data_IF_918724517212
#
_entry.id   IF_918724517212
#
_cell.length_a   1.000
_cell.length_b   1.000
_cell.length_c   1.000
_cell.angle_alpha   90.00
_cell.angle_beta   90.00
_cell.angle_gamma   90.00
#
_symmetry.space_group_name_H-M   'P 1'
#
loop_
_entity.id
_entity.type
_entity.pdbx_description
1 polymer ?
#
# COMPACT_ATOMS: atom_id res chain seq x y z
N UNK A 1 -0.43 -26.92 30.84
CA UNK A 1 0.63 -26.47 30.84
C UNK A 1 1.02 -25.38 29.87
N UNK A 2 1.61 -24.45 30.75
CA UNK A 2 1.54 -23.23 30.78
C UNK A 2 1.81 -22.13 29.70
N UNK A 3 1.34 -21.33 28.86
CA UNK A 3 1.43 -20.26 27.62
C UNK A 3 2.84 -19.12 27.98
N UNK A 4 3.03 -19.07 29.69
CA UNK A 4 3.77 -18.23 30.07
C UNK A 4 5.31 -18.27 29.59
N UNK A 5 5.58 -19.69 29.37
CA UNK A 5 6.92 -20.13 29.00
C UNK A 5 7.22 -20.15 27.33
N UNK A 6 6.74 -19.87 26.59
CA UNK A 6 6.95 -18.85 25.46
C UNK A 6 7.41 -17.76 25.09
N UNK A 7 7.19 -17.12 25.86
CA UNK A 7 7.54 -15.64 25.92
C UNK A 7 8.83 -15.99 26.72
N UNK A 8 9.56 -16.34 27.47
CA UNK A 8 10.84 -16.11 28.38
C UNK A 8 11.89 -16.32 27.57
N UNK A 9 11.80 -16.40 25.89
CA UNK A 9 12.87 -17.11 24.86
C UNK A 9 13.71 -15.85 23.86
N UNK A 10 12.90 -14.55 24.41
CA UNK A 10 13.07 -13.43 23.56
C UNK A 10 14.24 -12.21 24.26
N UNK A 11 14.53 -12.22 26.11
CA UNK A 11 15.70 -11.74 26.00
C UNK A 11 16.55 -13.11 27.43
N UNK A 12 17.20 -13.83 26.99
CA UNK A 12 17.63 -14.41 28.34
C UNK A 12 19.41 -13.34 27.85
N UNK A 13 18.93 -12.77 29.24
CA UNK A 13 20.83 -12.01 29.32
C UNK A 13 21.74 -13.15 29.66
N UNK A 14 22.61 -13.41 28.51
CA UNK A 14 23.35 -14.42 28.46
C UNK A 14 24.42 -13.49 29.30
N UNK A 15 25.17 -14.14 30.53
CA UNK A 15 26.85 -13.58 30.82
C UNK A 15 27.18 -14.12 29.98
N UNK A 16 28.18 -13.60 29.19
CA UNK A 16 28.95 -13.84 28.38
C UNK A 16 30.38 -13.49 28.99
N UNK A 17 31.28 -14.07 29.35
CA UNK A 17 32.81 -13.57 29.90
C UNK A 17 33.38 -12.48 28.72
N UNK A 18 33.18 -11.35 28.88
CA UNK A 18 34.39 -10.02 28.90
C UNK A 18 35.26 -10.72 27.21
N UNK A 19 34.05 -10.32 25.97
CA UNK A 19 35.13 -9.80 24.84
C UNK A 19 34.12 -8.45 24.13
N UNK A 20 32.66 -8.65 24.11
CA UNK A 20 32.27 -7.65 23.38
C UNK A 20 31.29 -6.88 24.00
N UNK A 21 31.28 -5.55 24.50
CA UNK A 21 30.41 -4.93 24.64
C UNK A 21 29.31 -4.28 24.16
N UNK A 22 27.93 -4.56 24.42
CA UNK A 22 27.07 -3.91 22.70
C UNK A 22 27.27 -2.76 22.38
N UNK A 23 26.83 -2.39 21.20
CA UNK A 23 27.33 -0.80 21.07
C UNK A 23 26.27 0.27 21.17
N UNK A 24 25.01 -0.89 21.30
CA UNK A 24 23.89 -0.45 20.73
C UNK A 24 22.76 -1.06 21.63
N UNK A 25 21.37 -1.05 22.54
CA UNK A 25 20.82 -1.88 22.61
C UNK A 25 19.23 -0.83 22.70
N UNK A 26 18.16 -1.81 22.17
CA UNK A 26 17.01 -1.11 22.46
C UNK A 26 15.85 -2.06 22.81
N UNK A 27 15.03 -1.32 23.52
CA UNK A 27 13.97 -1.95 24.54
C UNK A 27 12.69 -1.43 23.79
N UNK A 28 11.78 -2.38 23.30
CA UNK A 28 9.85 -1.57 23.18
C UNK A 28 8.89 -2.25 23.95
N UNK A 29 8.35 -1.55 24.81
CA UNK A 29 7.73 -2.09 25.85
C UNK A 29 6.11 -1.66 25.18
N UNK A 30 4.93 -2.38 24.91
CA UNK A 30 3.54 -1.75 24.77
C UNK A 30 3.07 -2.06 26.44
N UNK A 31 2.39 -0.81 26.40
CA UNK A 31 1.74 -0.24 27.31
C UNK A 31 -0.22 -0.27 26.81
N UNK A 32 -0.87 -0.32 28.23
CA UNK A 32 -2.15 -0.48 27.81
C UNK A 32 -2.67 1.00 26.78
N UNK A 33 -1.74 1.74 26.81
CA UNK A 33 -2.37 3.06 26.19
C UNK A 33 -1.46 3.78 25.86
N UNK A 34 -0.23 3.24 25.10
CA UNK A 34 1.07 3.83 24.39
C UNK A 34 2.32 2.51 24.52
N UNK A 35 3.51 3.16 23.62
CA UNK A 35 4.46 1.99 23.79
C UNK A 35 5.54 3.28 24.07
N UNK A 36 6.54 2.42 24.81
CA UNK A 36 7.16 2.99 25.94
C UNK A 36 8.78 2.63 24.72
N UNK A 37 10.03 3.46 24.22
CA UNK A 37 11.37 2.93 23.73
C UNK A 37 12.48 3.29 24.52
N UNK A 38 12.88 2.67 25.09
CA UNK A 38 13.87 2.41 26.00
C UNK A 38 15.12 1.88 25.00
N UNK A 39 16.16 2.89 24.92
CA UNK A 39 17.62 2.85 24.14
C UNK A 39 18.95 2.79 25.41
N UNK A 40 19.43 2.05 24.53
CA UNK A 40 20.92 2.25 25.43
C UNK A 40 22.28 2.22 24.46
N UNK A 41 23.15 2.78 24.90
CA UNK A 41 24.75 2.55 23.63
C UNK A 41 25.86 3.11 24.75
N UNK A 42 27.00 2.85 23.78
CA UNK A 42 28.21 2.88 24.42
C UNK A 42 29.05 4.12 23.94
N UNK A 43 29.34 4.89 24.77
CA UNK A 43 29.79 6.28 24.50
C UNK A 43 30.79 6.57 23.50
N UNK A 44 31.37 5.21 23.66
CA UNK A 44 32.75 5.42 22.75
C UNK A 44 32.60 5.47 21.14
N UNK A 45 31.24 5.38 20.85
CA UNK A 45 30.80 4.82 19.66
C UNK A 45 29.69 6.18 19.13
N UNK A 46 29.51 7.10 20.04
CA UNK A 46 28.50 8.09 19.73
C UNK A 46 28.76 9.22 20.51
N UNK A 47 28.18 9.98 20.66
CA UNK A 47 27.66 11.48 21.63
C UNK A 47 26.38 11.70 21.39
N UNK A 48 25.93 12.42 22.10
CA UNK A 48 24.52 12.83 22.37
C UNK A 48 23.69 13.38 20.99
N UNK A 49 24.90 14.00 20.03
CA UNK A 49 24.23 14.57 18.95
C UNK A 49 23.99 13.27 18.01
N UNK A 50 24.88 12.21 17.61
CA UNK A 50 25.35 11.53 17.09
C UNK A 50 23.93 10.39 17.40
N UNK A 51 23.93 10.00 18.55
CA UNK A 51 22.83 9.66 19.07
C UNK A 51 21.13 10.02 18.43
N UNK A 52 20.83 11.36 18.91
CA UNK A 52 19.79 11.51 18.55
C UNK A 52 19.79 11.79 16.92
N UNK A 53 20.80 11.80 16.08
CA UNK A 53 20.46 11.68 14.51
C UNK A 53 20.27 10.49 14.25
N UNK A 54 21.18 9.49 14.89
CA UNK A 54 20.73 7.35 14.64
C UNK A 54 19.16 7.45 14.96
N UNK A 55 18.45 8.38 16.27
CA UNK A 55 17.45 7.94 16.72
C UNK A 55 15.90 8.68 15.66
N UNK A 56 16.63 9.90 15.19
CA UNK A 56 15.95 10.74 14.09
C UNK A 56 15.73 9.75 12.85
N UNK A 57 17.04 9.61 12.53
CA UNK A 57 17.07 8.53 11.19
C UNK A 57 16.38 7.26 11.35
N UNK A 58 16.21 6.76 12.46
CA UNK A 58 16.02 5.59 12.42
C UNK A 58 14.39 5.44 12.64
N UNK A 59 13.91 6.76 13.00
CA UNK A 59 12.22 6.75 12.74
C UNK A 59 11.83 7.78 11.43
N UNK A 60 12.58 8.30 10.55
CA UNK A 60 12.56 8.65 9.53
C UNK A 60 12.37 7.41 8.50
N UNK A 61 11.81 6.55 8.52
CA UNK A 61 11.40 6.15 7.49
C UNK A 61 11.96 6.89 5.77
N UNK A 62 12.64 6.38 5.03
CA UNK A 62 13.42 7.54 3.84
C UNK A 62 12.17 8.54 3.43
N UNK A 63 12.58 9.67 3.17
CA UNK A 63 11.49 10.42 3.60
C UNK A 63 10.68 10.27 2.10
N UNK A 64 9.15 9.93 2.26
CA UNK A 64 8.75 9.93 1.07
C UNK A 64 7.76 10.82 0.93
N UNK A 65 7.61 11.17 -0.42
CA UNK A 65 7.24 12.75 -1.01
C UNK A 65 5.98 12.15 -1.74
N UNK A 66 4.67 12.96 -1.12
CA UNK A 66 3.33 12.61 -1.54
C UNK A 66 3.40 13.45 -3.08
N UNK A 67 3.03 13.10 -4.61
CA UNK A 67 2.75 13.70 -5.49
C UNK A 67 1.24 12.99 -5.97
N UNK A 68 0.41 14.49 -6.22
CA UNK A 68 -1.01 14.23 -6.83
C UNK A 68 -0.75 13.89 -8.46
N UNK A 69 -1.08 12.67 -9.00
CA UNK A 69 -1.76 12.90 -10.44
C UNK A 69 -2.96 13.24 -10.76
N UNK A 70 -2.94 14.33 -11.27
CA UNK A 70 -4.15 13.80 -11.89
C UNK A 70 -4.48 14.04 -13.29
N UNK A 71 -5.74 13.17 -13.66
CA UNK A 71 -5.97 12.83 -14.87
C UNK A 71 -7.42 13.03 -15.68
N UNK A 72 -7.21 13.74 -16.22
CA UNK A 72 -8.50 14.67 -17.40
C UNK A 72 -9.45 12.99 -17.32
N UNK A 73 -10.90 13.57 -18.06
CA UNK A 73 -11.81 12.46 -18.19
C UNK A 73 -10.98 12.16 -19.41
N UNK A 74 -10.34 12.89 -20.66
CA UNK A 74 -10.12 12.56 -21.82
C UNK A 74 -8.75 11.63 -22.06
N UNK A 75 -8.11 11.90 -21.01
CA UNK A 75 -6.92 11.21 -20.65
C UNK A 75 -7.28 9.71 -20.08
N UNK A 76 -8.14 9.69 -19.38
CA UNK A 76 -8.84 8.20 -18.99
C UNK A 76 -9.30 7.63 -19.77
N UNK A 77 -10.14 8.01 -20.69
CA UNK A 77 -10.95 7.58 -22.06
C UNK A 77 -9.66 7.00 -23.28
N UNK A 78 -8.60 7.45 -23.21
CA UNK A 78 -7.79 7.27 -24.52
C UNK A 78 -7.05 6.33 -23.74
N UNK A 79 -6.57 5.95 -22.68
CA UNK A 79 -5.94 5.22 -21.40
C UNK A 79 -6.52 3.98 -21.60
N UNK A 80 -7.54 4.27 -21.29
CA UNK A 80 -9.13 3.06 -20.95
C UNK A 80 -9.10 2.33 -22.74
N UNK A 81 -9.20 3.16 -23.60
CA UNK A 81 -9.12 3.06 -24.98
C UNK A 81 -8.19 1.91 -25.20
N UNK A 82 -7.16 2.92 -25.45
CA UNK A 82 -5.76 1.70 -25.71
C UNK A 82 -5.64 0.29 -24.97
N UNK A 83 -5.98 0.56 -23.75
CA UNK A 83 -5.67 -0.65 -22.87
C UNK A 83 -6.63 -1.46 -23.36
N UNK A 84 -7.75 -1.85 -23.56
CA UNK A 84 -8.60 -2.67 -24.01
C UNK A 84 -7.93 -3.15 -25.44
N UNK A 85 -7.95 -2.32 -26.77
CA UNK A 85 -7.72 -2.30 -27.87
C UNK A 85 -6.38 -3.18 -27.90
N UNK A 86 -5.38 -2.67 -27.03
CA UNK A 86 -4.22 -3.93 -27.04
C UNK A 86 -4.50 -5.75 -26.50
N UNK A 87 -5.74 -5.52 -25.93
CA UNK A 87 -5.81 -6.86 -25.33
C UNK A 87 -7.26 -7.25 -25.81
N UNK A 88 -7.35 -6.92 -27.03
CA UNK A 88 -8.66 -7.17 -27.59
C UNK A 88 -9.79 -7.24 -26.34
N UNK A 89 -9.78 -6.99 -26.37
CA UNK A 89 -11.52 -6.70 -25.24
C UNK A 89 -12.04 -5.38 -24.84
N UNK A 90 -13.13 -5.54 -23.92
CA UNK A 90 -13.90 -4.04 -23.78
C UNK A 90 -13.94 -4.15 -22.00
N UNK A 91 -13.39 -5.16 -21.27
CA UNK A 91 -13.40 -5.61 -20.14
C UNK A 91 -12.71 -4.61 -18.90
N UNK A 92 -11.79 -4.08 -19.60
CA UNK A 92 -10.48 -3.41 -18.93
C UNK A 92 -11.87 -1.99 -18.27
N UNK A 93 -11.73 -1.65 -16.96
CA UNK A 93 -12.11 -0.74 -16.47
C UNK A 93 -11.53 1.05 -16.66
N UNK A 94 -12.18 1.75 -16.55
CA UNK A 94 -10.86 3.43 -16.35
C UNK A 94 -10.10 3.37 -15.33
N UNK A 95 -10.51 2.89 -13.74
CA UNK A 95 -9.42 2.69 -13.16
C UNK A 95 -8.30 1.66 -13.14
N UNK A 96 -8.45 0.62 -14.00
CA UNK A 96 -7.54 -0.27 -13.94
C UNK A 96 -6.71 -0.05 -15.07
N UNK A 97 -7.31 1.05 -16.35
CA UNK A 97 -6.23 1.40 -17.66
C UNK A 97 -5.27 2.39 -16.59
N UNK A 98 -5.69 3.46 -15.24
CA UNK A 98 -5.08 4.59 -15.12
C UNK A 98 -3.90 3.78 -14.27
N UNK A 99 -4.21 2.88 -13.38
CA UNK A 99 -3.35 2.03 -11.85
C UNK A 99 -2.17 1.36 -12.80
N UNK A 100 -2.62 0.81 -14.13
CA UNK A 100 -1.73 -0.23 -15.07
C UNK A 100 -0.70 0.88 -15.44
N UNK A 101 -1.33 2.27 -15.92
CA UNK A 101 -0.12 2.92 -16.29
C UNK A 101 0.53 3.15 -15.24
N UNK A 102 0.64 3.65 -14.08
CA UNK A 102 1.07 4.01 -13.00
C UNK A 102 1.98 2.90 -12.46
N UNK A 103 1.30 2.01 -12.34
CA UNK A 103 2.47 0.73 -12.15
C UNK A 103 3.61 0.38 -13.08
N UNK A 104 3.32 0.89 -14.82
CA UNK A 104 4.30 0.80 -15.42
C UNK A 104 5.46 1.44 -15.30
N UNK A 105 5.11 2.40 -15.32
CA UNK A 105 5.52 4.21 -14.79
C UNK A 105 6.66 3.74 -13.75
N UNK A 106 6.39 3.88 -12.74
CA UNK A 106 7.08 3.65 -11.06
C UNK A 106 7.86 2.27 -11.06
N UNK A 107 7.20 1.21 -11.83
CA UNK A 107 8.31 -0.07 -11.84
C UNK A 107 9.50 -0.04 -13.14
N UNK A 108 9.19 1.02 -14.06
CA UNK A 108 10.10 1.27 -14.77
C UNK A 108 11.33 2.18 -14.26
N UNK A 109 10.88 2.93 -12.95
CA UNK A 109 12.11 3.65 -12.34
C UNK A 109 12.79 3.27 -11.57
N UNK A 110 12.08 1.49 -10.52
CA UNK A 110 13.43 1.06 -10.17
C UNK A 110 14.18 0.24 -10.15
N UNK A 111 14.72 0.31 -11.15
CA UNK A 111 15.42 -0.69 -11.96
C UNK A 111 15.79 -1.98 -10.82
N UNK A 112 14.51 -2.62 -10.82
CA UNK A 112 14.45 -4.28 -10.57
C UNK A 112 14.98 -5.32 -11.26
N UNK A 113 15.46 -6.48 -11.06
CA UNK A 113 16.00 -7.37 -11.88
C UNK A 113 14.61 -7.90 -12.79
N UNK A 114 14.71 -8.22 -13.30
CA UNK A 114 13.77 -8.58 -14.95
C UNK A 114 12.48 -9.70 -14.07
N UNK A 115 12.70 -10.76 -13.28
CA UNK A 115 12.55 -11.66 -12.82
C UNK A 115 11.77 -11.21 -10.77
N UNK A 116 12.38 -10.29 -10.39
CA UNK A 116 11.68 -9.87 -9.55
C UNK A 116 9.91 -9.59 -9.30
N UNK A 117 9.51 -10.48 -8.34
CA UNK A 117 8.10 -10.03 -8.30
C UNK A 117 7.77 -9.15 -8.13
N UNK A 118 6.60 -8.51 -8.29
CA UNK A 118 6.24 -6.95 -8.29
C UNK A 118 4.37 -7.27 -8.05
N UNK A 119 3.95 -6.61 -7.66
CA UNK A 119 2.60 -6.41 -6.88
C UNK A 119 2.13 -5.16 -7.36
N UNK A 120 0.27 -5.28 -7.81
CA UNK A 120 -0.49 -3.99 -7.50
C UNK A 120 -2.06 -4.63 -6.50
N UNK A 121 -1.81 -4.75 -5.32
CA UNK A 121 -2.62 -4.71 -4.39
C UNK A 121 -3.66 -3.05 -4.12
N UNK A 122 -5.29 -4.20 -4.53
CA UNK A 122 -6.01 -3.25 -4.32
C UNK A 122 -7.57 -3.49 -3.37
N UNK A 123 -7.66 -2.78 -2.61
CA UNK A 123 -9.18 -3.37 -1.99
C UNK A 123 -10.25 -3.32 -2.59
N UNK A 124 -10.71 -4.29 -3.01
CA UNK A 124 -11.93 -4.72 -3.29
C UNK A 124 -13.44 -4.34 -2.73
N UNK A 125 -13.97 -3.68 -2.82
CA UNK A 125 -15.49 -3.59 -2.00
C UNK A 125 -16.46 -5.11 -2.55
N UNK A 126 -16.55 -5.47 -1.35
CA UNK A 126 -17.36 -7.19 -1.67
C UNK A 126 -18.79 -7.20 -1.38
N UNK A 127 -19.34 -6.00 -0.99
CA UNK A 127 -20.69 -5.34 0.04
C UNK A 127 -21.97 -6.30 -1.60
N UNK A 128 -21.95 -6.13 -2.37
CA UNK A 128 -22.48 -6.30 -4.06
C UNK A 128 -22.00 -7.61 -4.47
N UNK A 129 -21.15 -7.84 -3.86
CA UNK A 129 -20.49 -9.39 -4.79
C UNK A 129 -20.96 -10.59 -3.53
N UNK A 130 -21.00 -10.61 -2.53
CA UNK A 130 -21.82 -11.10 -1.47
C UNK A 130 -23.45 -11.73 -1.72
N UNK A 131 -23.02 -13.60 -1.59
CA UNK A 131 -25.19 -13.81 -1.91
C UNK A 131 -25.18 -14.22 -0.71
N UNK A 132 -26.49 -13.41 -0.17
CA UNK A 132 -26.85 -12.60 -0.46
C UNK A 132 -25.83 -11.10 -0.86
N UNK A 133 -26.55 -10.02 -1.80
CA UNK A 133 -25.60 -8.85 -1.33
C UNK A 133 -25.92 -8.28 -0.15
N UNK A 134 -24.93 -7.38 0.26
CA UNK A 134 -25.36 -6.36 1.55
C UNK A 134 -25.96 -5.12 0.47
N UNK A 135 -26.94 -4.68 2.00
CA UNK A 135 -27.17 -3.30 1.76
C UNK A 135 -26.46 -1.88 2.00
N UNK A 136 -26.21 -1.47 0.88
CA UNK A 136 -25.20 -0.52 0.35
C UNK A 136 -24.78 0.64 1.88
N UNK A 137 -26.01 0.84 2.71
CA UNK A 137 -25.85 1.35 4.12
C UNK A 137 -24.96 0.80 4.97
N UNK A 138 -24.72 -0.52 5.07
CA UNK A 138 -24.10 -1.46 6.13
C UNK A 138 -22.62 -0.68 6.28
N UNK A 139 -22.66 0.05 7.55
CA UNK A 139 -21.07 0.28 8.07
C UNK A 139 -19.95 -0.10 8.43
N UNK A 140 -19.93 -1.65 8.53
CA UNK A 140 -19.20 -2.30 8.63
C UNK A 140 -18.19 -2.56 7.57
N UNK A 141 -16.90 -3.32 7.45
CA UNK A 141 -15.74 -3.45 6.70
C UNK A 141 -16.28 -5.26 6.20
N UNK A 142 -16.30 -4.55 4.68
CA UNK A 142 -16.10 -5.62 4.04
C UNK A 142 -15.82 -5.76 2.66
N UNK A 143 -14.28 -5.66 2.61
CA UNK A 143 -13.72 -5.58 1.55
C UNK A 143 -12.44 -6.99 1.97
N UNK A 144 -12.01 -7.55 0.47
CA UNK A 144 -10.84 -8.20 0.64
C UNK A 144 -9.87 -7.22 -0.14
N UNK A 145 -8.60 -7.89 0.34
CA UNK A 145 -7.33 -7.60 -0.59
C UNK A 145 -6.95 -8.10 -1.82
N UNK A 146 -7.00 -7.69 -3.06
CA UNK A 146 -6.82 -8.54 -4.19
C UNK A 146 -5.60 -7.91 -4.70
N UNK A 147 -4.52 -9.31 -4.85
CA UNK A 147 -3.16 -8.79 -5.83
C UNK A 147 -3.11 -9.40 -7.00
N UNK A 148 -2.82 -8.37 -8.01
CA UNK A 148 -2.19 -8.79 -9.36
C UNK A 148 -0.92 -9.01 -9.05
N UNK A 149 -0.51 -10.28 -9.69
CA UNK A 149 1.04 -10.41 -9.65
C UNK A 149 1.47 -11.09 -10.61
N UNK A 150 3.13 -10.26 -11.15
CA UNK A 150 3.89 -10.74 -12.45
C UNK A 150 5.03 -9.90 -11.88
N UNK A 151 6.16 -10.35 -12.49
CA UNK A 151 7.35 -9.87 -12.53
C UNK A 151 7.75 -8.51 -13.18
N UNK A 152 8.88 -7.82 -12.62
CA UNK A 152 9.00 -6.80 -13.73
C UNK A 152 9.40 -6.47 -15.09
N UNK A 153 10.14 -7.85 -15.33
CA UNK A 153 10.42 -7.85 -16.83
C UNK A 153 9.30 -8.31 -17.79
N UNK A 154 8.38 -8.99 -16.85
CA UNK A 154 7.25 -8.95 -17.93
C UNK A 154 6.09 -8.16 -18.11
N UNK A 155 5.76 -7.04 -16.84
CA UNK A 155 5.20 -5.85 -16.90
C UNK A 155 5.44 -4.58 -17.73
N UNK A 156 7.13 -4.51 -17.58
CA UNK A 156 7.85 -3.81 -18.60
C UNK A 156 7.82 -3.73 -20.06
N UNK A 157 7.98 -5.02 -20.82
CA UNK A 157 8.60 -6.02 -22.14
C UNK A 157 6.38 -5.83 -22.57
N UNK A 158 5.51 -5.90 -21.70
CA UNK A 158 4.47 -5.96 -22.38
C UNK A 158 3.78 -4.47 -22.66
N UNK A 159 2.43 -3.81 -23.07
CA UNK A 159 1.99 -2.83 -23.28
C UNK A 159 1.21 -2.63 -21.71
N UNK A 160 0.38 -1.71 -21.91
CA UNK A 160 -0.42 -0.92 -21.32
C UNK A 160 -1.66 -1.89 -20.40
N UNK A 161 -2.31 -2.43 -21.75
CA UNK A 161 -3.53 -3.55 -21.98
C UNK A 161 -2.86 -4.60 -20.98
N UNK A 162 -1.61 -5.34 -21.23
CA UNK A 162 -1.35 -6.81 -19.78
C UNK A 162 -1.47 -5.93 -18.27
N UNK A 163 -0.76 -4.99 -18.33
CA UNK A 163 -0.83 -4.34 -17.05
C UNK A 163 -2.29 -4.04 -16.20
N UNK A 164 -3.17 -3.57 -17.46
CA UNK A 164 -4.53 -3.39 -16.94
C UNK A 164 -5.23 -4.53 -16.84
N UNK A 165 -5.04 -5.43 -17.63
CA UNK A 165 -5.20 -7.23 -17.73
C UNK A 165 -5.37 -7.92 -16.54
N UNK A 166 -4.12 -7.60 -16.10
CA UNK A 166 -3.62 -7.97 -14.33
C UNK A 166 -4.48 -7.90 -13.38
N UNK A 167 -4.75 -6.54 -13.58
CA UNK A 167 -5.44 -5.96 -12.78
C UNK A 167 -7.02 -6.52 -12.68
N UNK A 168 -7.46 -6.53 -13.78
CA UNK A 168 -8.78 -6.99 -14.14
C UNK A 168 -9.04 -8.57 -13.60
N UNK A 169 -8.26 -9.41 -14.11
CA UNK A 169 -8.08 -10.82 -13.93
C UNK A 169 -8.07 -11.33 -12.43
N UNK A 170 -7.23 -10.40 -11.22
CA UNK A 170 -7.65 -10.23 -9.88
C UNK A 170 -8.94 -9.70 -9.10
N UNK A 171 -9.35 -8.54 -9.96
CA UNK A 171 -10.71 -8.22 -9.33
C UNK A 171 -11.87 -9.43 -9.95
N UNK A 172 -11.75 -9.48 -11.15
CA UNK A 172 -12.60 -10.81 -11.24
C UNK A 172 -12.89 -11.75 -10.63
N UNK A 173 -11.25 -12.54 -9.89
CA UNK A 173 -11.08 -13.69 -8.89
C UNK A 173 -12.05 -13.22 -7.61
N UNK A 174 -12.14 -11.99 -7.51
CA UNK A 174 -13.00 -11.69 -6.10
C UNK A 174 -14.30 -12.06 -6.17
N UNK A 175 -14.49 -12.86 -5.17
CA UNK A 175 -16.30 -13.50 -5.44
C UNK A 175 -16.23 -13.74 -3.81
N UNK A 176 -18.22 -14.18 -4.18
CA UNK A 176 -18.51 -14.24 -2.45
C UNK A 176 -17.64 -16.12 -2.05
N UNK A 177 -17.94 -17.10 -3.02
CA UNK A 177 -17.14 -18.50 -2.31
C UNK A 177 -15.02 -17.68 -1.77
N UNK A 178 -14.99 -17.09 -2.71
CA UNK A 178 -13.51 -16.51 -2.03
C UNK A 178 -13.44 -15.66 -1.27
N UNK A 179 -14.62 -15.03 -0.61
CA UNK A 179 -14.46 -14.26 0.43
C UNK A 179 -14.74 -15.43 1.35
N UNK A 180 -15.66 -16.25 1.34
CA UNK A 180 -16.00 -17.61 2.78
C UNK A 180 -14.66 -18.57 2.78
N UNK A 181 -13.87 -18.86 2.01
CA UNK A 181 -12.94 -19.51 1.52
C UNK A 181 -11.97 -18.71 2.54
N UNK A 182 -11.43 -17.70 2.24
CA UNK A 182 -10.92 -16.60 3.14
C UNK A 182 -10.97 -16.53 4.33
N UNK A 183 -12.62 -16.21 5.10
CA UNK A 183 -12.54 -16.52 6.22
C UNK A 183 -12.40 -17.72 6.84
N UNK A 184 -12.64 -18.49 6.06
CA UNK A 184 -12.74 -20.06 6.86
C UNK A 184 -11.27 -20.17 7.17
N UNK A 185 -10.48 -19.79 5.86
CA UNK A 185 -8.73 -20.24 6.12
C UNK A 185 -8.23 -19.01 7.27
N UNK A 186 -8.72 -18.13 7.59
CA UNK A 186 -8.37 -17.53 8.57
C UNK A 186 -8.70 -17.52 9.79
N UNK A 187 -9.71 -17.85 10.02
CA UNK A 187 -10.78 -18.41 11.30
C UNK A 187 -9.50 -19.88 11.80
N UNK A 188 -9.26 -20.63 10.46
CA UNK A 188 -7.96 -21.66 11.11
C UNK A 188 -6.93 -21.32 11.72
N UNK A 189 -6.79 -20.04 11.01
CA UNK A 189 -5.19 -19.79 10.90
C UNK A 189 -4.79 -18.17 10.97
N UNK A 190 -4.91 -17.86 11.23
CA UNK A 190 -5.00 -16.11 11.65
C UNK A 190 -3.65 -15.63 11.46
N UNK A 191 -3.65 -14.54 10.48
CA UNK A 191 -2.12 -14.12 10.25
C UNK A 191 -2.75 -12.75 10.34
N UNK A 192 -1.31 -12.16 11.27
CA UNK A 192 -1.26 -10.61 11.45
C UNK A 192 -0.28 -10.07 10.10
N UNK A 193 -0.62 -9.73 9.25
CA UNK A 193 0.27 -9.36 8.11
C UNK A 193 0.71 -7.79 8.71
N UNK A 194 2.17 -7.64 8.75
CA UNK A 194 3.16 -6.74 8.49
C UNK A 194 2.96 -5.38 7.60
N UNK A 195 2.67 -4.29 7.28
CA UNK A 195 2.31 -3.81 6.54
C UNK A 195 3.93 -3.10 5.68
N UNK A 196 4.70 -3.41 6.13
CA UNK A 196 6.15 -3.57 5.32
C UNK A 196 6.32 -4.60 4.36
N UNK A 197 6.22 -5.36 5.13
CA UNK A 197 5.95 -7.24 4.29
C UNK A 197 5.08 -6.79 3.09
N UNK A 198 3.93 -6.46 3.22
CA UNK A 198 2.72 -5.87 2.16
C UNK A 198 3.39 -4.97 0.85
N UNK A 199 3.89 -4.18 1.52
CA UNK A 199 4.54 -3.01 0.79
C UNK A 199 5.64 -3.14 -0.29
N UNK A 200 6.43 -4.34 0.13
CA UNK A 200 7.95 -4.28 -0.86
C UNK A 200 7.11 -4.59 -2.02
N UNK A 201 7.95 -4.25 -3.04
CA UNK A 201 7.98 -3.92 -4.82
C UNK A 201 6.38 -3.78 -4.90
N UNK A 202 5.86 -3.14 -3.93
CA UNK A 202 3.88 -3.44 -4.23
C UNK A 202 3.26 -1.84 -4.44
N UNK A 203 2.47 -1.61 -5.27
CA UNK A 203 1.62 -0.79 -5.25
C UNK A 203 0.74 -0.82 -4.52
N UNK A 204 0.19 -0.01 -3.38
CA UNK A 204 -1.13 -0.51 -2.53
C UNK A 204 -1.84 0.57 -2.70
N UNK A 205 -2.90 0.35 -3.61
CA UNK A 205 -4.26 1.20 -4.16
C UNK A 205 -5.20 0.83 -3.03
N UNK A 206 -5.81 1.91 -2.47
CA UNK A 206 -6.73 2.66 -1.20
C UNK A 206 -7.87 3.60 -1.92
N UNK A 207 -8.92 3.66 -0.82
CA UNK A 207 -9.94 4.80 -1.72
C UNK A 207 -10.45 4.20 -2.96
N UNK A 208 -11.50 5.30 -3.31
CA UNK A 208 -11.93 4.50 -5.01
C UNK A 208 -12.68 5.97 -5.25
N UNK A 209 -12.34 6.23 -6.61
CA UNK A 209 -12.82 7.35 -7.28
C UNK A 209 -14.57 7.58 -7.67
N UNK A 210 -15.04 6.34 -6.86
CA UNK A 210 -17.07 6.23 -6.47
C UNK A 210 -17.56 7.13 -5.43
N UNK A 211 -16.07 7.25 -4.54
CA UNK A 211 -17.03 7.73 -3.25
C UNK A 211 -17.13 9.29 -3.15
N UNK A 212 -18.30 9.91 -2.86
CA UNK A 212 -18.92 11.00 -2.61
C UNK A 212 -18.37 11.77 -2.00
N UNK A 213 -16.85 12.34 -2.30
CA UNK A 213 -16.08 13.01 -1.25
C UNK A 213 -16.72 14.71 -1.33
N UNK A 214 -17.23 15.02 -2.59
CA UNK A 214 -17.08 16.13 -3.00
C UNK A 214 -18.81 16.63 -2.73
N UNK A 215 -19.55 15.62 -2.50
CA UNK A 215 -20.86 15.61 -2.32
C UNK A 215 -21.56 16.57 -0.58
N UNK A 216 -20.34 16.36 0.20
CA UNK A 216 -20.76 16.41 1.36
C UNK A 216 -20.80 18.35 1.83
N UNK A 217 -21.51 18.37 2.16
CA UNK A 217 -21.94 20.11 2.89
C UNK A 217 -22.28 20.03 3.67
N UNK A 218 -21.29 21.26 4.70
CA UNK A 218 -21.65 21.24 5.85
C UNK A 218 -22.15 22.44 6.66
N UNK A 219 -22.60 23.31 5.67
CA UNK A 219 -22.81 24.91 5.78
C UNK A 219 -22.01 26.26 5.33
N UNK A 220 -20.63 24.50 4.76
CA UNK A 220 -19.82 26.15 4.43
C UNK A 220 -19.29 26.38 2.84
N UNK A 221 -20.32 25.21 1.99
CA UNK A 221 -20.54 25.02 0.87
C UNK A 221 -19.24 23.54 0.08
N UNK A 222 -19.25 23.37 -1.08
CA UNK A 222 -18.44 21.86 -1.69
C UNK A 222 -16.97 21.84 -1.21
N UNK A 223 -16.67 20.72 -0.59
CA UNK A 223 -15.23 20.40 -1.06
C UNK A 223 -14.37 21.44 -2.11
N UNK A 224 -13.48 21.77 -1.67
CA UNK A 224 -12.74 22.60 -2.48
C UNK A 224 -11.37 21.63 -3.19
N UNK A 225 -10.67 20.91 -2.32
CA UNK A 225 -9.72 19.36 -2.59
C UNK A 225 -9.92 18.08 -1.83
N UNK A 226 -9.28 17.16 -2.02
CA UNK A 226 -9.18 16.03 -1.36
C UNK A 226 -8.01 15.60 -1.09
N UNK A 227 -7.46 15.51 0.12
CA UNK A 227 -6.27 14.81 0.35
C UNK A 227 -6.17 13.86 1.65
N UNK A 228 -5.66 12.29 1.28
CA UNK A 228 -5.27 11.44 2.10
C UNK A 228 -4.64 12.05 3.21
N UNK A 229 -4.74 11.89 4.40
CA UNK A 229 -3.91 11.77 5.66
C UNK A 229 -2.29 10.96 5.87
N UNK A 230 -1.36 11.51 6.20
CA UNK A 230 0.05 11.20 6.62
C UNK A 230 -0.28 10.21 7.35
N UNK A 231 -0.85 9.79 8.30
CA UNK A 231 -1.06 8.60 9.18
C UNK A 231 -0.60 7.12 8.69
N UNK A 232 -0.79 7.02 7.31
CA UNK A 232 -1.10 5.63 6.42
C UNK A 232 0.33 5.27 5.29
N UNK A 233 0.92 6.38 5.66
CA UNK A 233 2.31 6.66 4.15
C UNK A 233 3.35 5.55 4.32
N UNK A 234 3.36 4.84 3.06
CA UNK A 234 4.86 4.28 2.77
C UNK A 234 4.84 4.11 1.14
N UNK A 235 5.88 3.90 0.79
CA UNK A 235 6.29 3.65 -0.27
C UNK A 235 5.64 2.87 -1.39
N UNK A 236 5.24 3.50 -2.18
CA UNK A 236 4.08 2.43 -2.84
C UNK A 236 2.62 3.04 -2.95
N UNK A 237 2.22 3.23 -2.00
CA UNK A 237 0.99 3.84 -1.33
C UNK A 237 -0.16 4.40 -2.52
N UNK A 238 -1.10 4.55 -3.00
CA UNK A 238 -1.73 5.13 -4.09
C UNK A 238 -3.30 5.39 -2.81
N UNK A 239 -3.70 6.50 -3.46
CA UNK A 239 -5.04 7.22 -2.68
C UNK A 239 -6.07 7.38 -3.66
N UNK A 240 -6.67 7.01 -4.05
CA UNK A 240 -7.85 7.57 -5.25
C UNK A 240 -8.47 7.91 -5.00
N UNK A 241 -9.05 9.41 -5.57
CA UNK A 241 -10.30 10.64 -5.62
C UNK A 241 -10.82 10.38 -6.89
N UNK A 242 -12.25 10.72 -6.52
CA UNK A 242 -12.86 11.78 -8.04
C UNK A 242 -11.86 13.21 -7.97
N UNK A 243 -11.76 13.34 -9.10
CA UNK A 243 -11.30 14.83 -9.02
C UNK A 243 -12.35 15.81 -9.14
N UNK A 244 -12.04 17.17 -9.11
CA UNK A 244 -12.61 17.97 -8.66
C UNK A 244 -13.44 18.19 -9.62
N UNK A 245 -13.47 18.23 -11.31
CA UNK A 245 -13.67 18.51 -12.71
C UNK A 245 -14.11 16.83 -12.81
N UNK A 246 -15.70 16.75 -13.35
CA UNK A 246 -16.45 15.65 -13.58
C UNK A 246 -15.47 14.66 -14.29
N UNK A 247 -15.75 13.55 -13.87
CA UNK A 247 -14.97 12.44 -14.78
C UNK A 247 -13.42 12.30 -14.34
N UNK A 248 -13.12 13.77 -13.74
CA UNK A 248 -11.43 13.48 -13.52
C UNK A 248 -11.35 12.57 -12.75
N UNK A 249 -10.08 11.84 -12.56
CA UNK A 249 -9.82 11.16 -10.90
C UNK A 249 -7.95 11.96 -10.71
N UNK A 250 -7.94 12.17 -9.34
CA UNK A 250 -6.67 12.46 -8.72
C UNK A 250 -6.20 11.38 -7.95
N UNK A 251 -4.97 10.63 -8.07
CA UNK A 251 -3.96 9.91 -7.38
C UNK A 251 -2.85 10.44 -6.83
N UNK A 252 -3.52 10.42 -5.14
CA UNK A 252 -2.00 10.50 -4.87
C UNK A 252 -1.06 9.46 -4.46
N UNK A 253 0.13 10.17 -4.77
CA UNK A 253 0.69 8.59 -4.68
C UNK A 253 2.12 9.42 -3.95
N UNK A 254 2.39 7.82 -2.81
CA UNK A 254 3.25 8.60 -1.90
C UNK A 254 4.60 7.57 -2.55
N UNK A 255 5.68 8.14 -2.52
CA UNK A 255 7.15 6.88 -3.39
C UNK A 255 8.43 7.43 -2.68
N UNK A 256 9.42 7.14 -2.93
CA UNK A 256 10.62 7.63 -2.39
C UNK A 256 10.90 8.58 -3.31
N UNK A 257 11.91 9.32 -2.99
CA UNK A 257 12.26 10.32 -3.67
C UNK A 257 13.09 10.30 -5.01
N UNK A 258 14.06 9.34 -4.99
CA UNK A 258 14.92 8.68 -6.55
C UNK A 258 13.22 8.56 -7.50
N UNK A 259 12.57 7.58 -7.02
CA UNK A 259 11.31 6.83 -7.79
C UNK A 259 10.60 8.31 -8.36
N UNK A 260 10.25 9.65 -8.01
CA UNK A 260 9.81 10.03 -8.33
C UNK A 260 10.44 11.59 -9.17
N UNK A 261 11.93 11.66 -8.70
CA UNK A 261 12.51 12.07 -9.69
C UNK A 261 12.51 11.50 -11.19
N UNK A 262 12.47 10.23 -10.94
CA UNK A 262 13.27 9.73 -12.22
C UNK A 262 11.74 9.26 -13.09
N UNK A 263 10.71 9.73 -12.19
CA UNK A 263 9.48 9.56 -13.41
C UNK A 263 9.38 11.37 -13.98
N UNK A 264 10.04 12.18 -13.56
CA UNK A 264 10.04 13.49 -14.37
C UNK A 264 11.22 13.89 -15.53
N UNK A 265 12.32 12.88 -15.34
CA UNK A 265 13.05 13.23 -16.49
C UNK A 265 12.51 12.09 -17.71
#
# INVERSE_FOLDING_TARGET
MNIRRLLSSLIAIVPVPSISKPLLAVQVTELVDGIFLGCTYNHAVADGTSFWNFVNTWFISPPLLEKVFHFSKEKIAALKAKANAEMGTSKISSLQAILGRLWQSIIRTRNLDADQEIYCRILVNMRQRLQPPLPEEYFGNVVLFGAAKTTAGELLKNGLGFAALQINKMVAQQTDGEVRKNLENWVKRPILSKLSAAASNALIVASSPRFNVFGNNFGWGRPVAVRGGAGNNYDGKMTVFPGVEEGSVDIQACLLPETLQAMEG
#
